data_IF_965495471801
#
_entry.id   IF_965495471801
#
_cell.length_a   1.000
_cell.length_b   1.000
_cell.length_c   1.000
_cell.angle_alpha   90.00
_cell.angle_beta   90.00
_cell.angle_gamma   90.00
#
_symmetry.space_group_name_H-M   'P 1'
#
loop_
_entity.id
_entity.type
_entity.pdbx_description
1 polymer ?
#
# COMPACT_ATOMS: atom_id res chain seq x y z
N UNK A 1 -24.95 47.67 62.48
CA UNK A 1 -26.37 47.35 62.12
C UNK A 1 -26.21 46.62 60.65
N UNK A 2 -26.06 45.63 60.41
CA UNK A 2 -26.34 45.17 59.55
C UNK A 2 -26.10 43.63 59.58
N UNK A 3 -26.96 42.41 59.87
CA UNK A 3 -27.14 40.85 59.66
C UNK A 3 -26.79 40.59 58.87
N UNK A 4 -25.99 39.51 58.32
CA UNK A 4 -25.85 38.44 57.76
C UNK A 4 -26.99 37.24 57.67
N UNK A 5 -27.97 36.82 56.77
CA UNK A 5 -29.00 35.80 57.14
C UNK A 5 -28.40 34.66 56.04
N UNK A 6 -28.73 33.37 56.05
CA UNK A 6 -28.47 32.71 55.18
C UNK A 6 -30.17 32.10 54.78
N UNK A 7 -29.72 31.82 53.66
CA UNK A 7 -31.54 31.13 53.28
C UNK A 7 -31.65 29.50 53.99
N UNK A 8 -32.75 29.67 53.81
CA UNK A 8 -33.45 28.42 54.34
C UNK A 8 -33.88 26.85 53.78
N UNK A 9 -33.47 25.94 54.29
CA UNK A 9 -33.43 24.59 53.79
C UNK A 9 -35.16 24.37 53.42
N UNK A 10 -35.34 23.57 51.89
CA UNK A 10 -36.40 23.59 51.41
C UNK A 10 -36.58 21.55 51.72
N UNK A 11 -37.35 21.03 52.25
CA UNK A 11 -37.63 19.92 52.68
C UNK A 11 -38.17 19.25 51.22
N UNK A 12 -37.41 17.84 51.52
CA UNK A 12 -37.52 16.71 50.36
C UNK A 12 -39.12 15.87 50.20
N UNK A 13 -39.44 15.70 49.66
CA UNK A 13 -40.75 15.12 49.17
C UNK A 13 -40.54 13.64 49.58
N UNK A 14 -41.22 12.99 50.53
CA UNK A 14 -41.34 11.49 50.94
C UNK A 14 -42.11 10.99 49.83
N UNK A 15 -41.61 9.08 50.51
CA UNK A 15 -42.19 8.11 49.21
C UNK A 15 -43.30 7.91 48.82
N UNK A 16 -43.99 8.71 48.98
CA UNK A 16 -45.84 8.09 49.28
C UNK A 16 -46.50 8.96 48.02
N UNK A 17 -46.37 9.72 46.47
CA UNK A 17 -47.65 9.97 46.02
C UNK A 17 -47.43 10.11 44.50
N UNK A 18 -47.52 9.29 44.12
CA UNK A 18 -47.59 9.37 42.25
C UNK A 18 -49.13 8.87 42.33
N UNK A 19 -49.96 9.57 41.69
CA UNK A 19 -51.19 9.12 40.81
C UNK A 19 -50.62 8.05 39.41
N UNK A 20 -51.37 6.69 39.50
CA UNK A 20 -51.42 5.78 38.82
C UNK A 20 -52.01 6.11 37.24
N UNK A 21 -51.26 6.95 36.30
CA UNK A 21 -51.42 6.52 35.15
C UNK A 21 -51.35 5.56 34.24
N UNK A 22 -51.96 4.48 34.10
CA UNK A 22 -52.07 3.25 33.35
C UNK A 22 -52.05 3.72 31.70
N UNK A 23 -50.47 4.29 31.70
CA UNK A 23 -50.67 4.36 29.73
C UNK A 23 -50.03 2.58 29.65
N UNK A 24 -51.29 2.57 28.54
CA UNK A 24 -51.15 1.15 28.29
C UNK A 24 -50.23 1.32 27.31
N UNK A 25 -48.49 0.97 27.09
CA UNK A 25 -47.41 1.22 25.94
C UNK A 25 -48.04 -0.64 25.94
N UNK A 26 -48.66 -0.35 24.39
CA UNK A 26 -48.70 -1.83 23.68
C UNK A 26 -47.46 -2.04 23.52
N UNK A 27 -46.84 -2.86 24.34
CA UNK A 27 -45.33 -3.69 24.19
C UNK A 27 -45.88 -4.04 22.36
N UNK A 28 -45.13 -3.89 21.28
CA UNK A 28 -44.92 -4.05 20.14
C UNK A 28 -44.08 -5.36 20.68
N UNK A 29 -44.84 -6.54 20.20
CA UNK A 29 -43.96 -7.77 20.97
C UNK A 29 -43.37 -8.15 19.87
N UNK A 30 -42.55 -7.21 18.54
CA UNK A 30 -41.87 -7.69 17.91
C UNK A 30 -40.49 -7.43 17.48
N UNK A 31 -40.38 -6.01 18.21
CA UNK A 31 -38.24 -5.75 18.32
C UNK A 31 -37.44 -6.66 17.53
N UNK A 32 -37.07 -7.03 16.67
CA UNK A 32 -36.35 -7.86 16.03
C UNK A 32 -35.21 -6.89 16.16
N UNK A 33 -33.76 -7.40 16.76
CA UNK A 33 -32.72 -6.78 16.84
C UNK A 33 -32.15 -6.47 15.66
N UNK A 34 -32.51 -4.99 15.11
CA UNK A 34 -31.38 -4.85 14.21
C UNK A 34 -30.54 -5.37 13.85
N UNK A 35 -30.17 -6.09 12.61
CA UNK A 35 -28.90 -6.81 12.14
C UNK A 35 -27.65 -5.67 12.36
N UNK A 36 -26.46 -6.77 12.86
CA UNK A 36 -25.15 -5.53 13.19
C UNK A 36 -25.01 -4.86 12.33
N UNK A 37 -24.99 -4.83 10.83
CA UNK A 37 -24.61 -3.94 10.44
C UNK A 37 -25.04 -2.77 10.23
N UNK A 38 -26.51 -2.50 10.75
CA UNK A 38 -26.88 -1.47 10.97
C UNK A 38 -26.24 -0.72 12.30
N UNK A 39 -26.47 -1.25 13.39
CA UNK A 39 -26.33 -1.01 14.83
C UNK A 39 -24.69 -0.85 15.24
N UNK A 40 -23.99 -1.69 14.98
CA UNK A 40 -22.69 -2.10 15.25
C UNK A 40 -21.26 -1.05 14.55
N UNK A 41 -20.00 -0.98 15.23
CA UNK A 41 -18.88 -0.08 14.47
C UNK A 41 -18.91 -0.81 13.36
N UNK A 42 -18.60 0.05 11.82
CA UNK A 42 -17.86 -0.73 11.16
C UNK A 42 -16.04 -0.43 11.36
N UNK A 43 -15.37 -1.54 9.87
CA UNK A 43 -14.03 -1.58 10.29
C UNK A 43 -13.41 -0.15 10.06
N UNK A 44 -14.14 0.69 10.08
CA UNK A 44 -13.83 2.36 9.88
C UNK A 44 -13.91 2.76 11.17
N UNK A 45 -15.19 2.48 12.28
CA UNK A 45 -15.06 3.48 13.61
C UNK A 45 -14.45 2.22 14.60
N UNK A 46 -13.77 1.24 13.88
CA UNK A 46 -12.64 0.29 15.19
C UNK A 46 -11.61 1.12 15.51
N UNK A 47 -10.62 1.12 16.38
CA UNK A 47 -9.24 1.72 16.67
C UNK A 47 -8.01 0.57 16.11
N UNK A 48 -7.36 0.74 15.58
CA UNK A 48 -6.28 0.21 14.99
C UNK A 48 -5.14 0.30 16.47
N UNK A 49 -3.79 -1.04 16.11
CA UNK A 49 -3.34 -1.39 17.46
C UNK A 49 -2.14 -0.07 17.41
N UNK A 50 -1.71 1.32 16.56
CA UNK A 50 -1.23 1.66 16.56
C UNK A 50 -1.84 3.74 16.67
N UNK A 51 -2.01 4.06 17.54
CA UNK A 51 -2.52 5.61 18.17
C UNK A 51 -1.70 6.49 17.00
N UNK A 52 -0.44 6.30 16.88
CA UNK A 52 0.28 7.35 16.11
C UNK A 52 0.62 7.31 14.59
N UNK A 53 -0.11 6.04 14.24
CA UNK A 53 -0.24 5.36 12.90
C UNK A 53 -1.94 4.77 12.43
N UNK A 54 -2.31 5.92 11.88
CA UNK A 54 -3.92 5.44 12.13
C UNK A 54 -4.43 5.02 10.53
N UNK A 55 -3.45 4.57 9.87
CA UNK A 55 -3.29 3.42 8.51
C UNK A 55 -3.72 2.32 9.07
N UNK A 56 -5.04 1.60 8.85
CA UNK A 56 -4.93 0.07 9.14
C UNK A 56 -4.39 -0.60 8.39
N UNK A 57 -3.84 -1.36 8.20
CA UNK A 57 -2.89 -2.69 7.66
C UNK A 57 -4.49 -3.08 6.69
N UNK A 58 -4.80 -3.23 5.26
CA UNK A 58 -5.73 -3.81 4.60
C UNK A 58 -4.96 -4.36 3.84
N UNK A 59 -6.25 -5.37 2.77
CA UNK A 59 -5.78 -6.08 2.19
C UNK A 59 -4.85 -5.48 1.08
N UNK A 60 -5.29 -4.41 0.43
CA UNK A 60 -4.86 -3.79 -0.49
C UNK A 60 -3.34 -3.17 -0.24
N UNK A 61 -3.11 -2.70 0.95
CA UNK A 61 -1.39 -2.86 1.47
C UNK A 61 -0.87 -3.58 1.54
N UNK A 62 -1.13 -4.87 1.60
CA UNK A 62 -1.32 -6.57 1.53
C UNK A 62 -0.52 -6.92 -0.43
N UNK A 63 -1.43 -6.65 -1.14
CA UNK A 63 -1.86 -7.27 -2.32
C UNK A 63 -0.64 -5.86 -3.55
N UNK A 64 -1.00 -4.70 -3.19
CA UNK A 64 -0.64 -3.64 -4.00
C UNK A 64 1.22 -3.44 -4.11
N UNK A 65 1.93 -4.04 -2.68
CA UNK A 65 3.46 -4.33 -2.79
C UNK A 65 3.79 -5.44 -3.21
N UNK A 66 3.49 -6.46 -3.11
CA UNK A 66 3.64 -7.41 -3.82
C UNK A 66 3.52 -7.43 -5.38
N UNK A 67 2.65 -6.66 -5.89
CA UNK A 67 2.07 -6.72 -7.51
C UNK A 67 3.63 -5.65 -7.94
N UNK A 68 4.09 -4.73 -6.92
CA UNK A 68 5.28 -3.58 -7.36
C UNK A 68 6.09 -4.58 -7.18
N UNK A 69 6.26 -5.55 -6.39
CA UNK A 69 7.71 -6.85 -6.30
C UNK A 69 7.56 -7.10 -7.45
N UNK A 70 7.14 -7.84 -7.92
CA UNK A 70 6.89 -9.00 -8.80
C UNK A 70 7.24 -8.38 -10.10
N UNK A 71 6.54 -7.38 -10.50
CA UNK A 71 6.82 -7.04 -11.86
C UNK A 71 8.02 -5.92 -11.69
N UNK A 72 8.84 -5.26 -10.97
CA UNK A 72 9.44 -4.41 -10.78
C UNK A 72 10.74 -5.21 -11.53
N UNK A 73 10.99 -4.79 -12.93
CA UNK A 73 12.11 -5.81 -13.71
C UNK A 73 12.89 -5.15 -14.26
N UNK A 74 13.93 -4.39 -14.15
CA UNK A 74 15.03 -3.62 -14.78
C UNK A 74 15.54 -4.18 -15.78
N UNK A 75 15.55 -3.92 -17.27
CA UNK A 75 16.69 -4.59 -17.80
C UNK A 75 18.17 -3.91 -17.37
N UNK A 76 18.43 -2.85 -17.16
CA UNK A 76 19.45 -2.43 -16.69
C UNK A 76 20.33 -2.91 -15.43
N UNK A 77 18.88 -3.14 -14.07
CA UNK A 77 19.34 -3.54 -12.79
C UNK A 77 19.12 -4.94 -12.76
N UNK A 78 20.02 -5.91 -12.38
CA UNK A 78 19.42 -7.35 -12.51
C UNK A 78 19.00 -7.36 -10.62
N UNK A 79 18.72 -8.30 -10.80
CA UNK A 79 17.56 -8.48 -9.48
C UNK A 79 18.39 -8.49 -8.28
N UNK A 80 19.71 -9.36 -8.22
CA UNK A 80 20.88 -9.34 -7.30
C UNK A 80 21.28 -7.80 -6.63
N UNK A 81 21.00 -6.92 -7.65
CA UNK A 81 21.34 -5.35 -7.56
C UNK A 81 20.43 -4.46 -6.93
N UNK A 82 19.50 -5.17 -6.63
CA UNK A 82 18.36 -4.45 -6.15
C UNK A 82 17.81 -4.94 -4.86
N UNK A 83 17.38 -3.92 -3.98
CA UNK A 83 16.50 -4.04 -2.77
C UNK A 83 15.62 -3.69 -2.75
N UNK A 84 14.25 -4.11 -2.49
CA UNK A 84 12.47 -3.80 -2.45
C UNK A 84 12.57 -4.23 -1.17
N UNK A 85 11.96 -2.54 -0.20
CA UNK A 85 11.46 -3.14 0.93
C UNK A 85 9.58 -2.33 0.84
N UNK A 86 9.25 -3.50 1.68
CA UNK A 86 7.44 -3.38 1.85
C UNK A 86 7.12 -3.60 3.78
N UNK A 87 7.15 -2.20 3.91
CA UNK A 87 6.28 -2.48 5.57
C UNK A 87 7.65 -2.26 6.35
N UNK A 88 9.20 -1.78 6.08
CA UNK A 88 10.27 -1.93 6.52
C UNK A 88 10.76 -0.60 7.52
N UNK A 89 11.01 -1.28 8.32
CA UNK A 89 11.91 0.57 9.34
C UNK A 89 12.78 0.87 8.22
N UNK A 90 12.78 2.11 8.04
CA UNK A 90 13.95 2.83 6.70
C UNK A 90 14.19 3.94 8.07
N UNK A 91 15.72 3.87 8.61
CA UNK A 91 16.03 4.36 9.46
C UNK A 91 17.30 5.51 8.27
N UNK A 92 17.39 6.59 8.74
CA UNK A 92 18.21 7.62 7.88
C UNK A 92 19.19 8.88 8.31
N UNK A 93 18.89 8.92 9.41
CA UNK A 93 19.49 9.71 10.38
C UNK A 93 20.50 9.10 11.46
N UNK A 94 21.87 9.08 11.10
CA UNK A 94 23.27 8.17 11.54
C UNK A 94 23.00 9.01 13.26
N UNK A 95 22.58 9.80 13.45
CA UNK A 95 22.69 10.69 14.85
C UNK A 95 21.33 11.06 15.63
N UNK A 96 20.28 10.53 14.67
CA UNK A 96 19.13 10.23 15.55
C UNK A 96 18.53 8.89 15.03
N UNK A 97 18.98 7.78 16.01
CA UNK A 97 18.85 6.00 15.59
C UNK A 97 17.45 5.91 16.19
N UNK A 98 16.35 6.80 16.85
CA UNK A 98 15.13 6.38 17.17
C UNK A 98 14.33 7.16 15.54
N UNK A 99 14.73 7.88 14.78
CA UNK A 99 14.35 8.56 13.29
C UNK A 99 13.98 7.52 12.42
N UNK A 100 12.87 6.83 12.38
CA UNK A 100 12.73 5.58 10.93
C UNK A 100 11.42 6.28 10.44
N UNK A 101 11.16 5.90 8.77
CA UNK A 101 9.91 6.11 8.67
C UNK A 101 9.57 4.47 8.61
N UNK A 102 8.46 3.96 7.74
CA UNK A 102 7.96 2.60 7.56
C UNK A 102 7.37 3.12 5.73
N UNK A 103 7.68 3.02 4.91
CA UNK A 103 7.34 3.43 3.52
C UNK A 103 6.72 2.41 3.28
N UNK A 104 5.47 2.13 3.11
CA UNK A 104 5.03 0.66 2.10
C UNK A 104 5.42 -0.01 1.22
N UNK A 105 6.60 0.69 0.27
CA UNK A 105 7.00 0.30 -0.91
C UNK A 105 8.33 1.52 -0.87
N UNK A 106 9.97 0.79 -1.03
CA UNK A 106 10.43 1.11 -1.64
C UNK A 106 11.38 0.96 -2.46
N UNK A 107 12.73 1.35 -2.83
CA UNK A 107 13.30 0.69 -4.21
C UNK A 107 15.01 1.43 -4.09
N UNK A 108 15.75 0.53 -3.51
CA UNK A 108 17.12 0.80 -3.55
C UNK A 108 17.65 -0.06 -4.86
N UNK A 109 18.51 0.81 -5.33
CA UNK A 109 19.35 0.10 -6.40
C UNK A 109 21.05 0.29 -6.02
N UNK A 110 21.72 -0.45 -6.47
CA UNK A 110 23.40 -0.93 -6.85
C UNK A 110 23.83 -1.75 -5.11
N UNK A 111 22.66 -2.23 -4.56
CA UNK A 111 22.79 -3.05 -3.46
C UNK A 111 22.25 -4.34 -3.28
N UNK A 112 23.34 -5.13 -2.67
CA UNK A 112 23.36 -6.72 -2.72
C UNK A 112 21.70 -7.27 -2.02
N UNK A 113 20.89 -8.08 -3.16
CA UNK A 113 19.98 -8.63 -2.46
C UNK A 113 20.51 -9.76 -1.29
N UNK A 114 19.64 -10.24 -0.05
CA UNK A 114 19.90 -11.20 0.56
C UNK A 114 19.95 -12.56 -0.09
N UNK A 115 21.14 -13.36 0.00
CA UNK A 115 21.35 -14.69 -0.39
C UNK A 115 20.37 -15.82 0.69
N UNK A 116 20.57 -15.49 1.77
CA UNK A 116 20.44 -16.29 2.93
C UNK A 116 19.24 -15.71 3.53
N UNK A 117 18.27 -16.28 4.30
CA UNK A 117 17.42 -16.00 5.00
C UNK A 117 17.68 -15.19 6.29
N UNK A 118 18.64 -15.80 7.24
CA UNK A 118 19.55 -15.44 7.97
C UNK A 118 19.94 -13.91 7.68
N UNK A 119 20.78 -13.69 6.22
CA UNK A 119 21.07 -12.15 5.48
C UNK A 119 19.93 -11.04 5.89
N UNK A 120 18.75 -11.72 5.43
CA UNK A 120 17.36 -10.66 5.24
C UNK A 120 17.00 -10.16 6.52
N UNK A 121 17.14 -8.37 5.73
CA UNK A 121 16.75 -7.09 6.12
C UNK A 121 15.78 -7.18 6.99
N UNK A 122 16.25 -7.14 8.99
CA UNK A 122 15.16 -6.69 10.06
C UNK A 122 14.51 -5.07 9.84
N UNK A 123 15.49 -3.88 9.41
CA UNK A 123 15.51 -3.02 9.10
C UNK A 123 15.97 -2.49 7.93
N UNK A 124 15.76 -1.57 6.95
CA UNK A 124 16.80 -1.19 6.41
C UNK A 124 17.73 0.31 6.66
N UNK A 125 18.77 0.14 7.10
CA UNK A 125 19.71 1.51 7.73
C UNK A 125 20.64 1.93 6.73
N UNK A 126 20.45 3.45 6.70
CA UNK A 126 21.16 4.05 5.32
C UNK A 126 22.24 4.36 5.81
N UNK A 127 22.78 5.04 7.21
CA UNK A 127 24.31 4.56 7.72
C UNK A 127 24.89 3.09 7.75
N UNK A 128 24.81 2.04 7.48
CA UNK A 128 25.48 0.78 7.42
C UNK A 128 25.26 0.46 6.12
N UNK A 129 24.27 0.65 5.22
CA UNK A 129 23.73 0.21 4.02
C UNK A 129 24.15 1.34 2.51
N UNK A 130 25.41 2.68 3.49
CA UNK A 130 25.46 3.98 2.71
C UNK A 130 24.62 4.18 1.13
N UNK A 131 23.20 3.36 0.67
CA UNK A 131 23.03 3.75 -0.19
C UNK A 131 21.41 4.58 0.52
N UNK A 132 21.20 5.45 -0.07
CA UNK A 132 19.09 5.80 0.27
C UNK A 132 18.81 5.47 -0.81
N UNK A 133 16.92 5.20 -0.49
CA UNK A 133 16.10 4.76 -1.29
C UNK A 133 16.47 5.69 -2.84
N UNK A 134 15.76 4.70 -4.19
CA UNK A 134 16.20 5.31 -5.18
C UNK A 134 14.32 5.60 -5.63
N UNK A 135 13.70 5.46 -5.58
CA UNK A 135 12.01 5.24 -5.64
C UNK A 135 11.20 5.01 -3.81
N UNK A 136 10.37 5.85 -3.69
CA UNK A 136 9.88 5.41 -2.49
C UNK A 136 8.04 5.93 -2.76
N UNK A 137 7.19 4.76 -2.60
CA UNK A 137 5.68 4.96 -2.61
C UNK A 137 4.96 4.51 -1.56
N UNK A 138 3.89 5.81 -1.24
CA UNK A 138 3.15 5.89 -0.54
C UNK A 138 2.00 5.47 -0.92
N UNK A 139 0.65 4.54 -0.59
CA UNK A 139 -0.67 4.47 -0.50
C UNK A 139 -1.80 4.31 0.05
N UNK A 140 -2.48 5.42 -0.02
CA UNK A 140 -3.01 6.62 1.03
C UNK A 140 -3.73 5.79 1.46
N UNK A 141 -4.61 5.76 3.05
CA UNK A 141 -5.07 5.21 4.03
C UNK A 141 -5.89 6.65 4.47
N UNK A 142 -7.09 5.84 4.34
CA UNK A 142 -8.46 7.23 5.36
C UNK A 142 -7.59 7.90 6.73
N UNK A 143 -7.36 9.35 6.13
CA UNK A 143 -6.79 10.15 7.16
C UNK A 143 -4.90 9.94 7.08
N UNK A 144 -4.30 9.46 6.53
CA UNK A 144 -2.68 9.83 6.04
C UNK A 144 -2.17 11.04 5.19
N UNK A 145 -3.46 11.06 4.62
CA UNK A 145 -2.97 12.33 3.37
C UNK A 145 -2.27 13.88 3.44
N UNK A 146 -2.89 14.04 4.91
CA UNK A 146 -1.98 15.38 4.84
C UNK A 146 -0.50 15.00 5.46
N UNK A 147 -0.37 13.65 6.02
CA UNK A 147 1.31 13.80 6.10
C UNK A 147 1.78 13.00 4.63
N UNK A 148 1.14 12.40 4.54
CA UNK A 148 2.03 11.75 2.66
C UNK A 148 2.22 12.98 1.43
N UNK A 149 1.65 13.99 1.50
CA UNK A 149 1.16 14.88 1.24
C UNK A 149 2.33 16.28 1.60
N UNK A 150 2.96 15.89 2.25
CA UNK A 150 3.88 17.16 3.16
C UNK A 150 2.57 18.10 3.68
N UNK A 151 1.47 18.38 4.42
CA UNK A 151 0.68 19.09 4.71
C UNK A 151 0.74 18.99 6.12
N UNK A 152 1.61 18.39 6.66
CA UNK A 152 1.49 18.50 8.01
C UNK A 152 2.50 19.17 8.32
N UNK A 153 2.88 20.17 9.60
CA UNK A 153 3.90 20.69 9.86
C UNK A 153 4.41 20.09 11.36
N UNK A 154 5.71 20.13 11.21
CA UNK A 154 6.90 19.73 12.38
C UNK A 154 6.38 19.75 13.66
N UNK A 155 6.10 19.54 14.76
CA UNK A 155 6.37 20.01 15.96
C UNK A 155 7.55 20.02 16.69
N UNK A 156 7.98 21.28 17.28
CA UNK A 156 8.70 20.54 17.78
C UNK A 156 9.17 19.67 18.80
N UNK A 157 10.74 19.05 18.68
CA UNK A 157 11.05 17.83 19.43
C UNK A 157 10.33 16.51 18.97
N UNK A 158 9.66 16.65 17.66
CA UNK A 158 9.69 14.97 16.84
C UNK A 158 9.86 15.04 16.06
N UNK A 159 10.51 13.53 15.14
CA UNK A 159 11.09 12.97 14.32
C UNK A 159 10.52 14.13 12.61
N UNK A 160 11.16 13.91 11.48
CA UNK A 160 10.83 14.59 10.06
C UNK A 160 9.15 14.20 9.93
N UNK A 161 8.57 14.66 9.03
CA UNK A 161 7.67 14.64 8.41
C UNK A 161 7.93 13.39 7.24
N UNK A 162 7.21 12.47 7.12
CA UNK A 162 7.22 12.00 5.67
C UNK A 162 8.27 12.39 4.67
N UNK A 163 7.73 13.65 4.44
CA UNK A 163 8.06 14.51 3.31
C UNK A 163 9.50 15.13 3.44
N UNK A 164 9.49 15.55 4.72
CA UNK A 164 11.11 16.12 5.08
C UNK A 164 11.81 14.92 5.00
N UNK A 165 11.56 13.78 5.68
CA UNK A 165 12.42 12.74 5.86
C UNK A 165 13.09 11.90 3.96
N UNK A 166 12.07 12.21 2.97
CA UNK A 166 12.21 11.53 1.94
C UNK A 166 13.30 12.83 0.99
N UNK A 167 13.03 13.68 1.05
CA UNK A 167 13.36 14.96 0.46
C UNK A 167 14.56 15.61 0.93
N UNK A 168 14.74 15.90 2.07
CA UNK A 168 16.14 16.57 2.43
C UNK A 168 16.76 15.48 3.33
N UNK A 169 16.61 14.48 4.05
CA UNK A 169 17.75 13.27 4.90
C UNK A 169 17.89 12.91 3.58
N UNK A 170 16.83 11.85 3.14
CA UNK A 170 16.78 10.51 2.22
C UNK A 170 17.59 11.29 0.47
N UNK A 171 17.15 12.42 0.40
CA UNK A 171 17.11 12.57 -1.07
C UNK A 171 16.78 11.80 -2.02
N UNK A 172 16.03 10.94 -1.83
CA UNK A 172 14.99 10.14 -2.81
C UNK A 172 14.67 10.56 -4.29
N UNK A 173 15.20 10.09 -5.38
CA UNK A 173 15.15 11.00 -6.65
C UNK A 173 13.37 10.83 -6.86
N UNK A 174 12.99 10.09 -6.22
CA UNK A 174 11.32 9.70 -6.68
C UNK A 174 10.29 9.47 -5.48
N UNK A 175 9.28 10.20 -5.76
CA UNK A 175 8.31 9.67 -4.48
C UNK A 175 7.09 9.85 -4.89
N UNK A 176 5.88 8.93 -4.76
CA UNK A 176 4.61 8.32 -5.18
C UNK A 176 3.98 8.31 -4.41
N UNK A 177 2.86 8.43 -4.70
CA UNK A 177 1.72 8.87 -3.69
C UNK A 177 0.59 8.11 -4.76
N UNK A 178 -0.07 6.93 -4.43
CA UNK A 178 -1.39 6.40 -5.14
C UNK A 178 -2.70 6.29 -4.23
N UNK A 179 -3.92 7.58 -4.63
CA UNK A 179 -4.97 7.04 -3.92
C UNK A 179 -6.04 6.24 -4.74
N UNK A 180 -6.24 4.82 -4.18
CA UNK A 180 -6.81 3.80 -4.73
C UNK A 180 -8.62 4.28 -4.65
N UNK A 181 -8.93 5.36 -3.75
CA UNK A 181 -10.25 5.85 -3.94
C UNK A 181 -10.31 7.05 -5.46
N UNK A 182 -9.79 7.17 -5.06
CA UNK A 182 -9.52 9.16 -6.22
C UNK A 182 -9.33 8.32 -7.31
N UNK A 183 -8.53 7.37 -7.54
CA UNK A 183 -7.30 6.38 -8.48
C UNK A 183 -6.76 7.44 -8.78
N UNK A 184 -5.94 8.01 -8.11
CA UNK A 184 -5.31 9.57 -8.59
C UNK A 184 -3.31 8.96 -8.02
N UNK A 185 -2.73 8.70 -9.11
CA UNK A 185 -1.15 8.93 -9.30
C UNK A 185 -0.59 10.09 -9.16
N UNK A 186 0.56 10.29 -8.34
CA UNK A 186 1.38 11.52 -8.03
C UNK A 186 2.23 10.83 -8.13
N UNK A 187 3.30 11.54 -8.85
CA UNK A 187 4.61 11.67 -8.84
C UNK A 187 5.32 12.97 -8.47
N UNK A 188 6.53 12.73 -7.67
CA UNK A 188 7.25 14.13 -7.26
C UNK A 188 8.49 13.81 -7.83
N UNK A 189 9.25 14.35 -8.40
CA UNK A 189 11.10 14.24 -8.46
C UNK A 189 11.71 15.03 -7.87
N UNK A 190 13.12 14.94 -6.99
CA UNK A 190 13.82 15.90 -6.52
C UNK A 190 13.82 16.74 -7.84
N UNK A 191 14.02 17.51 -7.84
CA UNK A 191 15.46 18.62 -8.69
C UNK A 191 15.51 19.87 -7.46
N UNK A 192 17.08 19.90 -7.60
CA UNK A 192 18.06 20.37 -7.15
C UNK A 192 17.78 20.13 -5.58
N UNK A 193 17.04 20.56 -4.99
CA UNK A 193 16.66 20.88 -3.02
C UNK A 193 15.47 20.05 -3.00
N UNK A 194 14.40 19.78 -3.90
CA UNK A 194 12.90 20.26 -3.25
C UNK A 194 12.37 19.13 -4.53
N UNK A 195 11.66 18.18 -4.01
CA UNK A 195 10.22 17.74 -4.73
C UNK A 195 9.64 18.94 -5.56
N UNK A 196 9.79 18.06 -6.81
CA UNK A 196 8.47 19.10 -8.11
C UNK A 196 7.50 18.41 -8.12
N UNK A 197 6.45 18.32 -8.31
CA UNK A 197 5.29 17.63 -8.62
C UNK A 197 5.54 17.14 -10.23
N UNK A 198 5.52 16.23 -11.22
CA UNK A 198 4.89 15.98 -12.16
C UNK A 198 3.88 16.15 -13.16
N UNK A 199 3.50 16.92 -13.88
CA UNK A 199 2.74 17.09 -14.74
C UNK A 199 2.39 15.18 -15.10
N UNK A 200 1.33 14.69 -15.08
CA UNK A 200 1.00 13.14 -15.80
C UNK A 200 -0.49 13.67 -16.89
N UNK A 201 0.45 13.62 -18.08
CA UNK A 201 -0.79 13.44 -19.38
C UNK A 201 -1.86 12.46 -19.12
N UNK A 202 -1.28 11.38 -18.53
CA UNK A 202 -2.07 9.74 -18.48
C UNK A 202 -1.59 9.04 -16.90
N UNK A 203 -1.90 8.34 -16.18
CA UNK A 203 -1.70 7.82 -15.20
C UNK A 203 -0.77 6.63 -15.40
N UNK A 204 0.38 7.07 -15.52
CA UNK A 204 1.74 6.59 -15.98
C UNK A 204 2.70 7.62 -16.00
N UNK A 205 4.05 6.98 -15.74
CA UNK A 205 5.02 7.89 -15.50
C UNK A 205 6.62 6.76 -16.04
N UNK A 206 7.65 7.43 -16.71
CA UNK A 206 8.50 6.57 -17.28
C UNK A 206 9.83 7.29 -16.32
N UNK A 207 10.62 5.98 -15.88
CA UNK A 207 11.78 6.36 -15.24
C UNK A 207 12.95 5.93 -16.16
N UNK A 208 13.80 6.84 -16.68
CA UNK A 208 14.69 6.54 -17.52
C UNK A 208 15.62 5.98 -17.18
N UNK A 209 16.12 6.06 -15.45
CA UNK A 209 17.17 5.21 -14.87
C UNK A 209 16.68 3.85 -14.83
N UNK A 210 15.73 3.13 -14.84
CA UNK A 210 15.22 1.77 -14.75
C UNK A 210 14.93 1.58 -15.96
N UNK A 211 14.61 2.34 -16.98
CA UNK A 211 13.99 1.58 -18.63
C UNK A 211 12.83 0.78 -18.26
N UNK A 212 12.20 1.40 -17.20
CA UNK A 212 10.77 0.79 -16.27
C UNK A 212 9.62 2.20 -16.77
N UNK A 213 8.09 2.02 -16.72
CA UNK A 213 7.26 2.79 -16.30
C UNK A 213 6.48 2.39 -15.42
N UNK A 214 5.70 3.35 -14.14
CA UNK A 214 5.08 2.76 -13.75
C UNK A 214 3.96 3.24 -13.77
N UNK A 215 2.54 2.74 -14.03
CA UNK A 215 1.08 3.17 -13.94
C UNK A 215 0.12 2.56 -13.59
N UNK A 216 -0.88 2.96 -13.39
CA UNK A 216 -2.51 3.13 -13.07
C UNK A 216 -3.27 1.77 -13.75
N UNK A 217 -2.69 0.27 -14.11
CA UNK A 217 -3.83 -0.56 -14.39
C UNK A 217 -4.68 -0.97 -14.02
N UNK A 218 -6.08 -1.38 -15.17
CA UNK A 218 -6.89 -2.09 -14.75
C UNK A 218 -7.21 -3.44 -14.88
N UNK A 219 -7.60 -4.06 -14.02
CA UNK A 219 -7.78 -5.73 -13.41
C UNK A 219 -7.26 -6.33 -12.58
N UNK A 220 -7.25 -8.23 -12.88
CA UNK A 220 -7.79 -8.71 -11.76
C UNK A 220 -6.33 -8.94 -11.09
N UNK A 221 -6.07 -8.99 -9.61
CA UNK A 221 -4.93 -9.22 -9.14
C UNK A 221 -5.20 -10.01 -7.26
N UNK A 222 -5.01 -11.17 -7.20
CA UNK A 222 -5.07 -11.97 -6.04
C UNK A 222 -6.77 -12.07 -5.74
N UNK A 223 -7.46 -12.41 -6.88
CA UNK A 223 -9.05 -12.56 -7.04
C UNK A 223 -10.14 -10.98 -6.81
N UNK A 224 -8.87 -10.02 -7.09
CA UNK A 224 -10.08 -8.51 -7.10
C UNK A 224 -9.65 -7.68 -8.25
N UNK A 225 -11.03 -7.57 -8.35
CA UNK A 225 -10.74 -6.58 -9.77
C UNK A 225 -10.38 -5.09 -9.56
N UNK A 226 -9.51 -4.38 -10.14
CA UNK A 226 -9.52 -2.73 -9.80
C UNK A 226 -8.45 -2.13 -10.42
N UNK A 227 -7.87 -1.43 -9.62
CA UNK A 227 -7.11 0.28 -10.49
C UNK A 227 -5.71 -0.55 -9.54
N UNK A 228 -4.78 -0.78 -9.88
CA UNK A 228 -3.68 -1.02 -9.44
C UNK A 228 -2.29 -0.79 -9.77
N UNK A 229 -1.30 0.24 -9.17
CA UNK A 229 -0.13 0.37 -9.32
C UNK A 229 0.75 -0.96 -10.23
N UNK A 230 1.26 -0.76 -11.22
CA UNK A 230 1.78 -1.85 -12.30
C UNK A 230 3.35 -1.41 -13.34
N UNK A 231 4.55 -1.90 -13.43
CA UNK A 231 5.08 -1.76 -14.19
C UNK A 231 4.62 -2.09 -15.53
N UNK A 232 5.30 -1.22 -16.34
CA UNK A 232 5.43 -1.60 -17.63
C UNK A 232 6.64 -1.11 -18.40
N UNK A 233 6.84 -1.99 -19.62
CA UNK A 233 8.41 -1.68 -20.41
C UNK A 233 8.11 -0.69 -21.32
N UNK A 234 9.29 -0.50 -21.95
CA UNK A 234 9.32 0.42 -23.07
C UNK A 234 8.61 0.55 -24.04
N UNK A 235 7.94 -0.49 -24.44
CA UNK A 235 6.82 -0.81 -25.27
C UNK A 235 5.64 -0.14 -25.03
N UNK A 236 5.59 0.03 -23.96
CA UNK A 236 4.45 -0.05 -23.56
C UNK A 236 3.28 -0.80 -22.75
N UNK A 237 3.59 -1.78 -22.47
CA UNK A 237 3.40 -3.25 -22.21
C UNK A 237 3.47 -3.65 -20.68
N UNK A 238 2.49 -4.01 -20.12
CA UNK A 238 2.74 -4.55 -18.67
C UNK A 238 3.63 -5.51 -18.41
N UNK A 239 4.12 -5.38 -17.75
CA UNK A 239 5.28 -6.82 -17.15
C UNK A 239 4.18 -7.67 -16.03
N UNK A 240 4.57 -8.97 -16.97
CA UNK A 240 3.25 -10.17 -16.15
C UNK A 240 3.84 -10.36 -15.05
N UNK A 241 2.63 -10.66 -14.12
CA UNK A 241 2.66 -11.24 -12.83
C UNK A 241 3.70 -13.22 -13.03
N UNK A 242 4.51 -13.64 -12.54
CA UNK A 242 4.55 -15.21 -12.38
C UNK A 242 3.81 -16.05 -12.34
N UNK A 243 2.01 -15.61 -12.17
CA UNK A 243 1.07 -16.51 -12.42
C UNK A 243 0.53 -16.19 -13.83
N UNK A 244 0.78 -15.26 -14.78
CA UNK A 244 0.33 -14.81 -15.80
C UNK A 244 1.70 -15.27 -16.71
N UNK A 245 2.72 -15.24 -16.34
CA UNK A 245 4.17 -16.12 -17.14
C UNK A 245 3.48 -17.51 -16.90
N UNK A 246 3.22 -18.05 -16.04
CA UNK A 246 3.42 -19.64 -15.55
C UNK A 246 1.93 -19.61 -16.78
N UNK A 247 0.90 -19.09 -16.81
CA UNK A 247 -0.37 -19.39 -17.68
C UNK A 247 0.09 -19.25 -19.32
N UNK A 248 0.79 -17.86 -19.57
CA UNK A 248 1.56 -17.82 -20.86
C UNK A 248 2.43 -19.11 -21.37
N UNK A 249 3.45 -19.54 -20.50
CA UNK A 249 4.28 -20.13 -20.83
C UNK A 249 3.48 -21.84 -20.61
N UNK A 250 2.41 -22.03 -19.79
CA UNK A 250 1.43 -23.00 -20.38
C UNK A 250 1.00 -23.54 -21.65
N UNK A 251 0.44 -22.36 -21.95
CA UNK A 251 -0.68 -22.05 -23.35
C UNK A 251 0.44 -22.14 -24.69
N UNK A 252 1.67 -22.10 -24.25
CA UNK A 252 2.95 -21.75 -25.40
C UNK A 252 3.21 -23.89 -25.40
N UNK A 253 3.60 -24.09 -24.13
CA UNK A 253 3.33 -25.75 -24.16
C UNK A 253 2.64 -26.54 -24.65
N UNK A 254 0.90 -26.33 -24.47
CA UNK A 254 -0.02 -27.03 -25.44
C UNK A 254 -0.14 -27.18 -26.51
N UNK A 255 -0.01 -25.94 -26.97
CA UNK A 255 -0.12 -25.03 -28.40
C UNK A 255 1.58 -25.66 -29.25
N UNK A 256 2.44 -25.99 -28.94
CA UNK A 256 3.68 -26.46 -29.53
C UNK A 256 3.01 -27.89 -29.40
N UNK A 257 2.80 -28.72 -27.97
CA UNK A 257 2.24 -30.13 -28.56
C UNK A 257 1.40 -30.15 -29.32
N UNK A 258 0.22 -29.30 -29.34
CA UNK A 258 -0.81 -29.73 -30.36
C UNK A 258 -0.14 -29.79 -32.19
N UNK A 259 0.90 -29.04 -32.36
CA UNK A 259 1.65 -28.33 -33.43
C UNK A 259 2.39 -29.77 -33.49
N UNK A 260 3.24 -30.17 -32.90
CA UNK A 260 3.66 -31.64 -32.84
C UNK A 260 3.61 -32.69 -33.27
N UNK A 261 2.04 -32.99 -32.46
CA UNK A 261 1.36 -34.13 -32.65
C UNK A 261 0.47 -34.39 -34.13
N UNK A 262 0.21 -33.13 -34.64
CA UNK A 262 -0.55 -32.65 -36.07
C UNK A 262 0.29 -33.42 -37.03
N UNK A 263 1.66 -32.57 -36.81
CA UNK A 263 2.80 -32.91 -38.00
C UNK A 263 3.10 -34.68 -37.41
N UNK A 264 3.55 -34.75 -36.60
CA UNK A 264 3.98 -36.62 -36.05
C UNK A 264 2.78 -37.21 -37.27
N UNK A 265 1.06 -36.91 -37.15
CA UNK A 265 0.31 -37.38 -37.90
C UNK A 265 0.42 -37.81 -39.36
N UNK A 266 1.06 -36.17 -39.57
CA UNK A 266 1.03 -35.85 -41.22
C UNK A 266 2.02 -36.71 -41.75
N UNK A 267 3.53 -36.64 -40.83
CA UNK A 267 4.19 -37.62 -41.13
C UNK A 267 4.29 -39.13 -41.30
N UNK A 268 3.46 -39.52 -40.46
CA UNK A 268 3.25 -41.14 -40.33
C UNK A 268 1.86 -41.49 -41.58
N UNK A 269 0.82 -40.34 -41.83
CA UNK A 269 0.62 -40.55 -43.15
C UNK A 269 1.59 -40.32 -44.58
N UNK A 270 2.35 -39.87 -44.45
CA UNK A 270 2.94 -39.74 -45.31
C UNK A 270 4.29 -41.27 -45.43
N UNK A 271 4.17 -41.87 -44.99
CA UNK A 271 4.89 -43.36 -44.51
C UNK A 271 6.46 -42.86 -43.61
N UNK A 272 6.66 -41.64 -43.53
CA UNK A 272 7.64 -41.62 -42.14
C UNK A 272 7.52 -42.17 -41.19
N UNK A 273 8.78 -43.39 -40.70
CA UNK A 273 8.79 -43.50 -39.40
C UNK A 273 9.25 -42.63 -38.30
N UNK A 274 8.83 -42.67 -37.63
CA UNK A 274 8.95 -40.99 -36.22
C UNK A 274 9.75 -42.00 -35.49
N UNK A 275 9.96 -43.39 -34.93
CA UNK A 275 10.89 -43.78 -34.25
C UNK A 275 12.33 -44.47 -34.90
N UNK A 276 12.89 -43.89 -35.89
CA UNK A 276 13.97 -43.66 -36.68
C UNK A 276 14.96 -42.02 -36.82
N UNK A 277 13.64 -41.14 -36.33
CA UNK A 277 14.44 -39.84 -36.19
C UNK A 277 14.89 -39.17 -35.00
#
# INVERSE_FOLDING_TARGET
MYQSEAPPHKNLPTMYDLPSEDIDEELDSTIHPRPPWETMPTMYDLPGENPEEPGLPDEFHDFQPQLLRETCQSPLYPKEEMFIGTDLNLYYDGRHYSWYKRPDWFLVLGVAASEKQEDMRLSYVVWQEVVAPFLIVELLSPGTEAEDLGQTLRSANKPPTKWQAYEQYLRSPYYIIFDRYENSLRVFQLRGTKYQAVELTKPKFWFPELELGLGVWSGKYQDTEGLWLRWYNQDGDWIPTFAERAEQEKQRAEQEKQRADKLAEKLRALGVNLDEI
#
